data_IF_599812443321
#
_entry.id   IF_599812443321
#
_cell.length_a   1.000
_cell.length_b   1.000
_cell.length_c   1.000
_cell.angle_alpha   90.00
_cell.angle_beta   90.00
_cell.angle_gamma   90.00
#
_symmetry.space_group_name_H-M   'P 1'
#
loop_
_entity.id
_entity.type
_entity.pdbx_description
1 polymer ?
#
# COMPACT_ATOMS: atom_id res chain seq x y z
N UNK A 1 -1.90 42.58 3.05
CA UNK A 1 -2.46 41.49 3.48
C UNK A 1 -2.51 39.93 3.19
N UNK A 2 -1.27 39.88 4.08
CA UNK A 2 0.01 38.36 3.96
C UNK A 2 -1.23 37.21 3.76
N UNK A 3 -1.00 36.64 2.53
CA UNK A 3 -1.83 35.60 2.24
C UNK A 3 -1.52 34.01 3.52
N UNK A 4 -2.03 33.32 4.35
CA UNK A 4 -1.56 32.54 5.10
C UNK A 4 -1.15 31.29 4.46
N UNK A 5 0.16 30.93 4.66
CA UNK A 5 0.98 30.19 3.93
C UNK A 5 -0.53 28.98 4.16
N UNK A 6 -0.72 28.66 2.70
CA UNK A 6 -2.20 26.96 2.87
C UNK A 6 -1.13 26.04 2.14
N UNK A 7 -0.22 25.45 2.32
CA UNK A 7 -0.03 24.12 2.15
C UNK A 7 -0.34 23.04 3.43
N UNK A 8 0.04 21.91 2.50
CA UNK A 8 -0.12 20.87 3.76
C UNK A 8 0.96 21.02 4.95
N UNK A 9 2.10 21.26 4.56
CA UNK A 9 3.12 21.21 5.74
C UNK A 9 2.86 21.94 6.70
N UNK A 10 2.10 23.13 6.41
CA UNK A 10 1.85 24.31 7.28
C UNK A 10 0.42 24.06 8.02
N UNK A 11 -0.26 23.41 7.59
CA UNK A 11 -1.43 23.05 8.40
C UNK A 11 -1.07 22.00 9.25
N UNK A 12 0.23 20.81 9.18
CA UNK A 12 0.56 19.76 9.74
C UNK A 12 1.57 20.39 11.30
N UNK A 13 2.30 21.88 10.57
CA UNK A 13 2.80 22.63 11.63
C UNK A 13 1.70 23.07 12.94
N UNK A 14 0.58 23.71 12.32
CA UNK A 14 -0.77 24.10 13.14
C UNK A 14 -1.00 23.20 13.84
N UNK A 15 -1.52 21.87 13.09
CA UNK A 15 -2.22 21.08 13.91
C UNK A 15 -1.46 20.17 15.06
N UNK A 16 -0.10 20.16 14.67
CA UNK A 16 0.97 19.43 15.76
C UNK A 16 0.67 17.95 15.36
N UNK A 17 0.83 18.03 13.90
CA UNK A 17 0.57 16.78 13.21
C UNK A 17 1.87 16.72 12.19
N UNK A 18 1.87 15.03 11.81
CA UNK A 18 2.82 14.78 10.59
C UNK A 18 2.42 15.29 9.55
N UNK A 19 2.75 15.18 8.33
CA UNK A 19 2.52 15.69 7.42
C UNK A 19 1.33 14.79 6.76
N UNK A 20 1.87 13.94 6.79
CA UNK A 20 1.20 12.55 5.96
C UNK A 20 -0.19 12.38 7.09
N UNK A 21 -0.02 12.91 8.23
CA UNK A 21 -1.35 12.47 9.11
C UNK A 21 -2.58 13.69 8.07
N UNK A 22 -1.93 14.50 8.64
CA UNK A 22 -2.86 15.63 7.73
C UNK A 22 -3.51 15.39 6.25
N UNK A 23 -2.39 14.88 5.19
CA UNK A 23 -2.90 14.36 4.39
C UNK A 23 -3.96 13.08 4.06
N UNK A 24 -4.06 12.37 4.75
CA UNK A 24 -4.95 11.10 5.42
C UNK A 24 -6.22 12.02 5.65
N UNK A 25 -6.15 12.68 6.75
CA UNK A 25 -7.36 13.91 7.11
C UNK A 25 -7.56 14.63 6.20
N UNK A 26 -7.36 14.82 5.65
CA UNK A 26 -7.90 16.16 3.99
C UNK A 26 -8.38 14.57 3.42
N UNK A 27 -7.59 13.49 2.81
CA UNK A 27 -8.37 13.04 1.89
C UNK A 27 -9.72 11.78 2.61
N UNK A 28 -10.07 12.24 4.00
CA UNK A 28 -10.98 11.38 4.56
C UNK A 28 -12.11 12.43 4.76
N UNK A 29 -11.51 13.86 4.61
CA UNK A 29 -12.71 15.04 4.37
C UNK A 29 -12.83 14.88 3.09
N UNK A 30 -12.56 14.29 2.13
CA UNK A 30 -12.89 13.92 0.98
C UNK A 30 -12.21 15.58 -0.21
N UNK A 31 -10.59 15.88 0.07
CA UNK A 31 -10.17 16.87 -0.40
C UNK A 31 -8.70 15.95 -0.90
N UNK A 32 -9.01 15.80 -1.65
CA UNK A 32 -7.98 14.21 -2.77
C UNK A 32 -6.83 15.04 -3.45
N UNK A 33 -6.82 16.48 -3.65
CA UNK A 33 -5.61 16.83 -4.52
C UNK A 33 -4.49 17.16 -4.16
N UNK A 34 -4.81 17.50 -2.97
CA UNK A 34 -2.95 17.08 -2.07
C UNK A 34 -2.02 16.25 -2.15
N UNK A 35 -1.27 15.78 -2.47
CA UNK A 35 -0.10 14.40 -2.63
C UNK A 35 1.09 14.94 -2.09
N UNK A 36 1.14 16.13 -1.09
CA UNK A 36 2.46 15.67 -0.05
C UNK A 36 2.49 16.95 0.57
N UNK A 37 4.09 17.49 1.93
CA UNK A 37 4.12 18.25 2.23
C UNK A 37 3.78 19.85 1.53
N UNK A 38 4.05 20.19 0.31
CA UNK A 38 4.06 21.02 0.01
C UNK A 38 3.21 21.23 -1.18
N UNK A 39 1.99 20.63 -1.05
CA UNK A 39 1.02 21.23 -1.53
C UNK A 39 0.09 21.50 -1.22
N UNK A 40 -0.25 22.99 -2.04
CA UNK A 40 -0.99 24.27 -1.49
C UNK A 40 -2.45 23.79 -1.77
N UNK A 41 -3.27 24.12 -0.46
CA UNK A 41 -4.58 23.92 -0.20
C UNK A 41 -4.72 24.83 -0.94
N UNK A 42 -6.26 24.72 -2.04
CA UNK A 42 -7.21 26.00 -2.67
C UNK A 42 -7.59 26.80 -1.32
N UNK A 43 -8.06 27.78 -1.83
CA UNK A 43 -8.63 28.74 -0.46
C UNK A 43 -9.70 28.44 -0.47
N UNK A 44 -10.89 27.93 -1.18
CA UNK A 44 -12.23 27.42 -1.05
C UNK A 44 -12.12 26.00 -0.09
N UNK A 45 -11.12 25.92 -0.15
CA UNK A 45 -10.90 24.04 0.84
C UNK A 45 -10.56 24.48 1.83
N UNK A 46 -9.76 25.25 2.30
CA UNK A 46 -9.09 26.04 3.81
C UNK A 46 -10.21 25.36 4.43
N UNK A 47 -11.28 26.33 4.66
CA UNK A 47 -12.24 26.34 5.94
C UNK A 47 -12.28 24.12 6.09
N UNK A 48 -12.86 24.02 5.01
CA UNK A 48 -12.72 22.21 5.11
C UNK A 48 -11.86 21.73 5.67
N UNK A 49 -10.53 22.07 5.17
CA UNK A 49 -9.51 21.46 5.44
C UNK A 49 -8.68 21.92 6.97
N UNK A 50 -9.30 22.95 7.93
CA UNK A 50 -8.91 23.19 9.12
C UNK A 50 -10.40 22.85 9.88
N UNK A 51 -11.26 22.68 9.29
CA UNK A 51 -12.49 21.61 10.41
C UNK A 51 -11.76 20.23 10.56
N UNK A 52 -11.70 19.95 9.50
CA UNK A 52 -11.00 18.12 9.34
C UNK A 52 -9.95 18.29 10.36
N UNK A 53 -8.84 18.95 10.33
CA UNK A 53 -7.94 18.81 11.19
C UNK A 53 -7.93 19.35 12.90
N UNK A 54 -9.64 19.29 13.09
CA UNK A 54 -10.14 20.03 14.58
C UNK A 54 -9.08 21.05 14.78
N UNK A 55 -8.54 22.07 13.46
CA UNK A 55 -8.53 23.63 13.84
C UNK A 55 -9.20 24.22 13.88
N UNK A 56 -9.47 24.36 15.32
CA UNK A 56 -10.92 25.46 15.85
C UNK A 56 -10.60 26.84 14.84
N UNK A 57 -11.58 27.67 14.33
CA UNK A 57 -11.52 29.22 13.62
C UNK A 57 -11.03 29.86 14.53
N UNK A 58 -10.58 30.90 13.89
CA UNK A 58 -9.79 31.73 14.47
C UNK A 58 -10.87 32.74 16.00
N UNK A 59 -12.02 32.45 15.44
CA UNK A 59 -13.18 33.03 16.47
C UNK A 59 -13.58 32.11 17.42
N UNK A 60 -13.23 30.74 17.08
CA UNK A 60 -13.41 29.61 18.16
C UNK A 60 -12.37 29.61 20.17
N UNK A 61 -11.31 30.11 19.10
CA UNK A 61 -10.02 30.36 19.91
C UNK A 61 -10.34 31.34 20.78
N UNK A 62 -10.98 32.38 20.29
CA UNK A 62 -11.45 33.35 21.28
C UNK A 62 -12.32 32.96 22.42
N UNK A 63 -12.80 31.74 22.03
CA UNK A 63 -13.83 31.60 23.48
C UNK A 63 -13.28 30.49 24.62
N UNK A 64 -13.33 30.92 25.82
CA UNK A 64 -13.17 30.13 27.23
C UNK A 64 -12.69 28.61 26.83
N UNK A 65 -14.51 28.48 26.84
CA UNK A 65 -14.95 27.04 26.68
C UNK A 65 -14.13 25.98 25.61
N UNK A 66 -14.00 26.79 24.74
CA UNK A 66 -12.53 25.61 23.77
C UNK A 66 -11.46 25.25 24.37
N UNK A 67 -10.62 26.36 24.93
CA UNK A 67 -9.60 26.29 25.82
C UNK A 67 -9.89 24.82 26.84
N UNK A 68 -10.97 24.99 27.74
CA UNK A 68 -11.14 24.06 28.74
C UNK A 68 -11.54 22.56 27.92
N UNK A 69 -12.36 22.88 26.97
CA UNK A 69 -12.80 21.92 26.37
C UNK A 69 -11.43 20.64 25.71
N UNK A 70 -10.56 21.39 25.04
CA UNK A 70 -9.85 21.23 24.88
C UNK A 70 -7.80 20.51 25.62
N UNK A 71 -8.48 21.05 26.91
CA UNK A 71 -6.86 21.00 27.92
C UNK A 71 -7.80 19.86 28.64
N UNK A 72 -9.31 19.31 28.57
CA UNK A 72 -9.53 18.41 29.63
C UNK A 72 -9.56 19.42 31.12
N UNK A 73 -9.80 20.79 31.46
CA UNK A 73 -9.25 21.59 32.83
C UNK A 73 -10.75 22.02 32.54
N UNK A 74 -10.78 22.00 34.02
CA UNK A 74 -12.53 22.96 34.54
C UNK A 74 -12.01 24.36 34.91
N UNK A 75 -12.26 25.57 35.24
CA UNK A 75 -12.08 27.13 34.94
C UNK A 75 -11.50 27.08 35.99
N UNK A 76 -11.64 26.75 37.32
CA UNK A 76 -10.35 27.23 38.22
C UNK A 76 -9.31 26.33 37.85
N UNK A 77 -8.74 25.65 37.17
CA UNK A 77 -7.16 24.59 36.98
C UNK A 77 -7.04 25.32 35.69
N UNK A 78 -7.70 25.92 34.90
CA UNK A 78 -7.29 26.66 33.60
C UNK A 78 -6.91 27.97 34.13
N UNK A 79 -7.63 28.80 35.03
CA UNK A 79 -7.18 29.76 35.46
C UNK A 79 -5.95 29.71 36.64
N UNK A 80 -5.94 28.92 37.14
CA UNK A 80 -4.67 28.55 37.80
C UNK A 80 -3.48 28.24 36.82
N UNK A 81 -3.61 27.41 35.74
CA UNK A 81 -2.54 27.21 35.22
C UNK A 81 -2.10 28.30 34.21
N UNK A 82 -3.12 29.37 34.04
CA UNK A 82 -3.01 30.74 33.30
C UNK A 82 -2.44 31.76 34.00
N UNK A 83 -2.79 31.79 35.26
CA UNK A 83 -1.75 32.81 36.45
C UNK A 83 -0.86 32.66 36.35
N UNK A 84 0.24 31.26 36.57
CA UNK A 84 1.44 31.18 36.38
C UNK A 84 1.89 30.96 35.57
N UNK A 85 1.35 31.64 33.74
CA UNK A 85 1.73 32.11 33.12
C UNK A 85 1.58 33.54 32.97
N UNK A 86 1.28 34.14 33.82
CA UNK A 86 0.80 36.09 34.32
C UNK A 86 -0.34 36.45 33.29
N UNK A 87 -1.29 34.98 33.50
CA UNK A 87 -2.64 35.72 32.44
C UNK A 87 -3.88 35.70 33.33
N UNK A 88 -4.59 36.79 33.85
CA UNK A 88 -5.73 36.93 34.63
C UNK A 88 -6.87 36.51 33.99
N UNK A 89 -7.95 35.50 34.46
CA UNK A 89 -9.24 35.65 33.81
C UNK A 89 -10.18 36.13 35.08
N UNK A 90 -11.12 36.78 34.53
CA UNK A 90 -12.33 37.13 35.33
C UNK A 90 -12.96 36.21 35.61
N UNK A 91 -13.98 35.73 36.81
CA UNK A 91 -15.00 34.48 37.28
C UNK A 91 -16.08 34.62 35.90
N UNK A 92 -15.87 35.80 35.28
CA UNK A 92 -17.49 35.72 34.53
C UNK A 92 -17.02 35.83 32.57
N UNK A 93 -15.79 35.74 32.85
CA UNK A 93 -15.27 35.97 31.41
C UNK A 93 -15.43 35.00 30.10
N UNK A 94 -15.75 35.15 29.13
CA UNK A 94 -16.16 33.89 28.31
C UNK A 94 -15.53 34.06 27.13
N UNK A 95 -14.52 35.03 27.18
CA UNK A 95 -13.56 35.21 25.79
C UNK A 95 -12.24 35.24 26.55
N UNK A 96 -11.19 34.84 25.65
CA UNK A 96 -9.81 34.61 26.10
C UNK A 96 -9.47 36.29 25.83
N UNK A 97 -8.83 37.38 26.88
CA UNK A 97 -8.24 38.54 26.69
C UNK A 97 -7.36 38.85 25.76
N UNK A 98 -7.26 39.63 24.97
CA UNK A 98 -6.80 39.69 23.64
C UNK A 98 -5.24 40.04 24.21
N UNK A 99 -4.53 39.40 23.17
CA UNK A 99 -3.03 39.37 22.92
C UNK A 99 -2.48 37.88 23.33
N UNK A 100 -3.10 37.02 24.29
CA UNK A 100 -2.97 36.23 25.76
C UNK A 100 -2.87 34.62 24.79
N UNK A 101 -3.25 34.51 23.56
CA UNK A 101 -3.51 33.32 22.51
C UNK A 101 -2.69 32.57 22.57
N UNK A 102 -1.73 33.05 22.40
CA UNK A 102 -0.37 31.92 22.80
C UNK A 102 0.10 31.56 24.14
N UNK A 103 -0.20 32.60 24.78
CA UNK A 103 0.09 31.65 26.26
C UNK A 103 -0.90 30.82 26.98
N UNK A 104 -2.07 30.46 26.19
CA UNK A 104 -3.09 29.22 25.92
C UNK A 104 -2.96 28.43 25.60
N UNK A 105 -1.85 28.36 24.34
CA UNK A 105 -1.41 27.47 23.58
C UNK A 105 -0.24 26.73 24.12
N UNK A 106 0.38 27.13 25.12
CA UNK A 106 1.49 27.06 26.03
C UNK A 106 0.86 26.02 27.26
N UNK A 107 -0.24 26.88 28.15
CA UNK A 107 -0.82 25.79 28.70
C UNK A 107 -1.31 24.45 28.79
N UNK A 108 -1.78 24.70 27.44
CA UNK A 108 -2.50 23.09 27.18
C UNK A 108 -1.06 22.21 26.72
N UNK A 109 -0.57 22.81 26.22
CA UNK A 109 0.86 22.12 25.21
C UNK A 109 1.67 21.34 26.30
N UNK A 110 1.46 21.83 27.63
CA UNK A 110 2.53 20.93 29.09
C UNK A 110 1.82 20.35 29.55
N UNK A 111 2.50 18.58 29.69
CA UNK A 111 1.75 18.08 30.06
C UNK A 111 2.00 18.12 31.87
N UNK A 112 1.64 17.61 32.94
CA UNK A 112 1.77 17.42 33.88
C UNK A 112 2.59 18.79 35.51
N UNK A 113 1.50 19.10 35.88
CA UNK A 113 1.93 19.30 37.53
C UNK A 113 0.71 19.53 38.01
N UNK A 114 0.51 18.35 39.23
CA UNK A 114 -0.50 18.36 39.85
C UNK A 114 -0.23 19.58 40.88
N UNK A 115 -1.76 20.32 41.51
CA UNK A 115 -2.32 20.99 42.61
C UNK A 115 -3.04 20.01 43.07
N UNK A 116 -2.38 19.59 44.84
CA UNK A 116 -2.83 19.43 45.43
C UNK A 116 -4.15 19.12 45.97
N UNK A 117 -4.56 18.05 46.11
CA UNK A 117 -5.95 17.24 47.08
C UNK A 117 -7.08 18.12 46.84
N UNK A 118 -8.05 17.94 46.85
CA UNK A 118 -9.66 18.29 47.79
C UNK A 118 -10.53 17.62 47.23
N UNK A 119 -10.66 16.55 48.03
CA UNK A 119 -12.27 15.59 47.85
C UNK A 119 -13.25 16.21 47.77
N UNK A 120 -14.39 15.98 46.73
CA UNK A 120 -15.53 16.04 47.35
C UNK A 120 -16.55 15.51 45.40
N UNK A 121 -17.52 14.63 45.81
CA UNK A 121 -17.83 13.78 45.30
C UNK A 121 -18.03 13.81 43.35
N UNK A 122 -17.82 12.43 42.62
CA UNK A 122 -17.95 12.25 41.37
C UNK A 122 -19.32 12.05 41.53
N UNK A 123 -20.13 12.98 40.91
CA UNK A 123 -21.57 13.22 39.74
C UNK A 123 -21.40 12.26 38.82
N UNK A 124 -22.13 10.98 38.73
CA UNK A 124 -21.86 9.96 37.62
C UNK A 124 -22.66 10.42 36.49
N UNK A 125 -21.61 10.66 36.00
CA UNK A 125 -22.37 10.68 34.37
C UNK A 125 -21.37 9.82 33.18
N UNK A 126 -21.14 8.61 33.30
CA UNK A 126 -20.86 7.32 32.99
C UNK A 126 -20.85 7.14 31.77
N UNK A 127 -20.05 8.04 31.03
CA UNK A 127 -19.49 7.74 29.38
C UNK A 127 -19.61 6.17 29.11
N UNK A 128 -20.49 4.91 28.72
CA UNK A 128 -20.42 3.65 28.94
C UNK A 128 -19.13 3.64 27.68
N UNK A 129 -18.47 3.91 27.41
CA UNK A 129 -17.54 3.12 26.49
C UNK A 129 -17.77 1.77 26.69
N UNK A 130 -18.26 1.15 26.17
CA UNK A 130 -17.38 -0.53 26.15
C UNK A 130 -16.29 -0.43 26.60
N UNK A 131 -15.84 -2.14 27.32
CA UNK A 131 -14.53 -2.06 27.59
C UNK A 131 -14.05 -2.69 26.33
N UNK A 132 -12.94 -2.12 25.89
CA UNK A 132 -12.01 -2.91 24.90
C UNK A 132 -12.42 -4.42 24.60
N UNK A 133 -12.64 -4.27 23.55
CA UNK A 133 -12.37 -5.56 23.11
C UNK A 133 -11.06 -6.56 23.26
N UNK A 134 -10.65 -7.49 23.61
CA UNK A 134 -9.51 -8.05 23.24
C UNK A 134 -9.37 -8.92 21.64
N UNK A 135 -8.52 -8.67 21.47
CA UNK A 135 -8.51 -9.29 19.77
C UNK A 135 -8.06 -10.43 20.27
N UNK A 136 -8.49 -11.50 18.95
CA UNK A 136 -8.58 -13.19 18.77
C UNK A 136 -7.92 -13.10 17.39
N UNK A 137 -6.98 -13.59 17.27
CA UNK A 137 -6.47 -14.09 16.07
C UNK A 137 -7.63 -15.19 15.20
N UNK A 138 -7.59 -15.27 14.22
CA UNK A 138 -8.86 -15.96 13.53
C UNK A 138 -8.06 -15.90 12.04
N UNK A 139 -8.61 -17.52 11.19
CA UNK A 139 -8.21 -17.69 9.92
C UNK A 139 -9.53 -16.77 8.75
N UNK A 140 -8.74 -15.87 7.99
CA UNK A 140 -9.19 -14.93 7.25
C UNK A 140 -8.44 -15.39 5.59
N UNK A 141 -9.48 -15.53 4.91
CA UNK A 141 -9.03 -15.73 3.72
C UNK A 141 -8.56 -17.10 2.95
N UNK A 142 -8.10 -17.26 1.64
CA UNK A 142 -8.54 -18.19 1.01
C UNK A 142 -6.70 -18.89 1.47
N UNK A 143 -7.87 -20.58 1.74
CA UNK A 143 -6.46 -21.67 2.12
C UNK A 143 -5.93 -22.17 1.11
N UNK A 144 -5.03 -22.53 0.44
CA UNK A 144 -3.95 -23.18 -0.69
C UNK A 144 -2.83 -23.39 -0.34
N UNK A 145 -1.98 -24.13 -1.31
CA UNK A 145 -0.61 -24.48 -1.52
C UNK A 145 0.04 -22.92 -1.93
N UNK A 146 0.30 -22.31 -0.94
CA UNK A 146 1.39 -21.21 -0.97
C UNK A 146 2.93 -21.19 -1.69
N UNK A 147 2.60 -20.41 -2.94
CA UNK A 147 3.88 -19.76 -2.69
C UNK A 147 4.57 -18.52 -2.29
N UNK A 148 5.39 -18.60 -2.02
CA UNK A 148 6.45 -16.98 -1.53
C UNK A 148 7.14 -16.51 -2.29
N UNK A 149 7.51 -15.01 -2.05
CA UNK A 149 9.05 -14.29 -2.20
C UNK A 149 10.34 -14.87 -1.88
N UNK A 150 11.37 -14.95 -2.03
CA UNK A 150 12.20 -15.28 -1.43
C UNK A 150 12.97 -13.84 -1.10
N UNK A 151 13.87 -13.48 -0.36
CA UNK A 151 14.40 -12.27 0.07
C UNK A 151 15.01 -11.80 -1.59
N UNK A 152 16.37 -13.02 -1.86
CA UNK A 152 16.43 -12.35 -3.25
C UNK A 152 15.59 -11.77 -4.52
N UNK A 153 14.49 -12.70 -4.81
CA UNK A 153 12.97 -12.01 -5.63
C UNK A 153 12.92 -10.80 -5.36
N UNK A 154 12.22 -10.48 -3.32
CA UNK A 154 12.12 -8.90 -3.42
C UNK A 154 12.91 -8.07 -3.32
N UNK A 155 14.62 -8.34 -2.62
CA UNK A 155 15.97 -7.30 -3.68
C UNK A 155 15.40 -6.97 -5.11
N UNK A 156 15.37 -8.31 -5.85
CA UNK A 156 15.30 -7.93 -7.53
C UNK A 156 14.24 -6.50 -7.51
N UNK A 157 12.80 -7.27 -7.19
CA UNK A 157 12.28 -6.05 -7.10
C UNK A 157 12.47 -4.76 -6.77
N UNK A 158 13.32 -4.72 -5.46
CA UNK A 158 13.31 -3.53 -4.95
C UNK A 158 14.24 -2.34 -6.30
N UNK A 159 15.66 -3.43 -6.91
CA UNK A 159 16.08 -2.88 -7.77
C UNK A 159 16.01 -2.50 -9.24
N UNK A 160 14.37 -3.11 -9.58
CA UNK A 160 13.91 -2.47 -10.81
C UNK A 160 13.34 -1.93 -10.50
N UNK A 161 12.36 -1.60 -9.69
CA UNK A 161 12.28 0.05 -9.11
C UNK A 161 12.90 0.92 -9.08
N UNK A 162 14.06 0.99 -8.39
CA UNK A 162 14.76 1.98 -8.21
C UNK A 162 15.49 2.10 -9.65
N UNK A 163 15.30 1.38 -10.81
CA UNK A 163 16.33 1.39 -12.28
C UNK A 163 14.80 2.25 -12.52
N UNK A 164 13.56 1.86 -12.83
CA UNK A 164 12.44 2.51 -13.49
C UNK A 164 12.13 4.26 -12.45
N UNK A 165 12.64 4.48 -11.29
CA UNK A 165 12.72 5.92 -11.27
C UNK A 165 13.91 6.47 -11.14
N UNK A 166 15.00 5.90 -11.71
CA UNK A 166 16.45 6.58 -11.47
C UNK A 166 16.62 8.19 -12.03
N UNK A 167 15.56 8.19 -13.67
CA UNK A 167 15.59 9.16 -13.90
C UNK A 167 14.70 10.72 -13.58
N UNK A 168 13.64 9.67 -12.49
CA UNK A 168 12.74 10.42 -12.05
C UNK A 168 12.74 11.70 -11.15
N UNK A 169 12.17 12.86 -10.51
CA UNK A 169 11.86 13.38 -9.53
C UNK A 169 12.65 13.22 -8.54
N UNK A 170 11.59 11.77 -8.24
CA UNK A 170 12.11 11.16 -6.82
C UNK A 170 12.71 10.03 -6.64
N UNK A 171 13.84 9.63 -6.96
CA UNK A 171 14.38 8.19 -7.60
C UNK A 171 14.39 7.54 -5.78
N UNK A 172 14.54 6.49 -6.24
CA UNK A 172 14.96 5.30 -4.44
C UNK A 172 16.78 5.87 -4.53
N UNK A 173 17.16 6.62 -3.66
CA UNK A 173 18.26 6.92 -3.67
C UNK A 173 18.17 7.26 -1.88
N UNK A 174 19.80 6.53 -1.37
CA UNK A 174 20.18 5.06 -1.72
C UNK A 174 19.41 4.08 -2.35
N UNK A 175 19.67 3.44 -3.36
CA UNK A 175 18.56 1.74 -3.34
C UNK A 175 19.77 0.72 -2.40
N UNK A 176 19.07 -0.06 -2.64
CA UNK A 176 20.01 -1.46 -1.92
C UNK A 176 19.33 -1.61 -0.63
N UNK A 177 19.57 -3.02 -0.49
CA UNK A 177 19.77 -3.26 0.75
C UNK A 177 20.21 -2.91 2.03
N UNK A 178 20.21 -2.16 3.04
CA UNK A 178 20.62 -1.80 4.30
C UNK A 178 20.88 -3.08 5.53
N UNK A 179 19.68 -3.44 5.34
CA UNK A 179 19.70 -5.04 6.94
C UNK A 179 19.06 -6.24 5.95
N UNK A 180 20.17 -7.30 5.37
CA UNK A 180 19.93 -8.25 5.07
C UNK A 180 18.77 -9.12 5.84
N UNK A 181 19.20 -9.22 7.16
CA UNK A 181 18.77 -10.00 7.79
C UNK A 181 17.29 -9.62 8.02
N UNK A 182 16.80 -8.19 8.17
CA UNK A 182 15.56 -7.87 7.98
C UNK A 182 14.92 -8.14 7.00
N UNK A 183 15.45 -8.60 5.69
CA UNK A 183 14.69 -8.29 4.44
C UNK A 183 14.89 -10.28 4.83
N UNK A 184 15.39 -10.80 5.07
CA UNK A 184 15.23 -12.37 5.15
C UNK A 184 14.42 -12.92 6.20
N UNK A 185 14.02 -12.35 7.23
CA UNK A 185 13.26 -11.81 8.27
C UNK A 185 11.64 -11.86 7.77
N UNK A 186 11.64 -10.49 6.76
CA UNK A 186 10.46 -10.11 5.81
C UNK A 186 10.18 -11.71 4.98
N UNK A 187 10.68 -11.86 4.51
CA UNK A 187 10.51 -12.76 3.48
C UNK A 187 9.94 -14.56 4.16
N UNK A 188 10.87 -14.50 5.50
CA UNK A 188 10.33 -15.64 6.02
C UNK A 188 8.95 -15.97 6.87
N UNK A 189 8.56 -14.24 7.07
CA UNK A 189 7.50 -14.31 8.08
C UNK A 189 5.99 -15.02 7.86
N UNK A 190 5.51 -14.85 6.26
CA UNK A 190 4.63 -15.10 5.70
C UNK A 190 4.63 -16.90 6.28
N UNK A 191 5.46 -17.68 6.64
CA UNK A 191 6.02 -18.99 6.92
C UNK A 191 5.86 -19.46 7.61
N UNK A 192 5.79 -18.62 8.58
CA UNK A 192 5.74 -18.88 10.01
C UNK A 192 4.54 -19.98 10.62
N UNK A 193 5.09 -21.10 11.66
CA UNK A 193 4.42 -21.76 11.65
C UNK A 193 4.44 -22.88 13.60
N UNK A 194 3.86 -23.12 14.33
CA UNK A 194 4.39 -23.92 15.45
C UNK A 194 3.83 -25.13 15.12
N UNK A 195 4.86 -26.56 14.76
CA UNK A 195 4.62 -27.38 14.15
C UNK A 195 4.03 -27.36 12.86
N UNK A 196 2.72 -27.93 12.77
CA UNK A 196 1.92 -28.41 11.71
C UNK A 196 1.34 -26.67 11.47
N UNK A 197 1.23 -26.15 12.16
CA UNK A 197 -0.08 -25.24 12.01
C UNK A 197 0.99 -23.74 11.77
N UNK A 198 0.83 -23.05 10.66
CA UNK A 198 0.90 -22.59 10.14
C UNK A 198 -0.38 -21.46 10.69
N UNK A 199 0.73 -19.98 11.05
CA UNK A 199 0.22 -18.28 11.48
C UNK A 199 -0.96 -17.86 10.14
N UNK A 200 0.08 -17.91 9.31
CA UNK A 200 -0.81 -17.26 7.75
C UNK A 200 -0.94 -18.26 6.81
N UNK A 201 -2.19 -18.99 7.14
CA UNK A 201 -2.41 -20.11 6.22
C UNK A 201 -2.80 -19.89 4.89
N UNK A 202 -3.23 -18.98 4.56
CA UNK A 202 -4.29 -17.90 3.71
C UNK A 202 -3.49 -17.10 2.61
N UNK A 203 -3.80 -16.79 1.41
CA UNK A 203 -3.25 -15.78 0.11
C UNK A 203 -2.78 -14.50 1.19
N UNK A 204 -4.51 -14.14 2.32
CA UNK A 204 -4.45 -12.99 2.34
C UNK A 204 -3.16 -12.47 3.91
N UNK A 205 -3.48 -13.41 4.64
CA UNK A 205 -2.31 -13.21 5.56
C UNK A 205 -1.38 -13.44 5.20
N UNK A 206 -1.02 -14.40 4.34
CA UNK A 206 0.50 -14.13 3.68
C UNK A 206 1.13 -12.82 3.41
N UNK A 207 0.55 -12.47 2.64
CA UNK A 207 0.49 -11.23 1.88
C UNK A 207 0.84 -9.97 2.43
N UNK A 208 -0.17 -9.90 3.76
CA UNK A 208 -0.83 -9.18 4.31
C UNK A 208 0.97 -8.94 5.08
N UNK A 209 1.03 -10.33 6.40
CA UNK A 209 2.15 -10.44 6.98
C UNK A 209 3.72 -9.93 5.81
N UNK A 210 3.52 -10.31 4.70
CA UNK A 210 5.20 -9.86 4.02
C UNK A 210 4.91 -8.68 3.86
N UNK A 211 3.77 -7.57 3.56
CA UNK A 211 4.02 -5.93 3.10
C UNK A 211 4.33 -5.24 4.57
N UNK A 212 3.64 -6.24 5.57
CA UNK A 212 3.76 -6.04 7.10
C UNK A 212 4.94 -5.50 7.76
N UNK A 213 5.86 -6.27 7.34
CA UNK A 213 6.97 -6.68 7.35
C UNK A 213 7.92 -5.88 6.74
N UNK A 214 7.99 -6.05 5.12
CA UNK A 214 8.93 -5.08 4.20
C UNK A 214 8.50 -3.86 4.90
N UNK A 215 7.72 -3.39 4.98
CA UNK A 215 7.62 -1.94 5.38
C UNK A 215 7.61 -1.67 6.70
N UNK A 216 8.26 -1.99 7.89
CA UNK A 216 7.89 -1.68 9.33
C UNK A 216 9.62 -2.54 9.72
N UNK A 217 9.88 -3.40 9.06
CA UNK A 217 11.26 -4.12 9.28
C UNK A 217 13.02 -2.66 8.55
N UNK A 218 11.64 -2.09 7.53
CA UNK A 218 12.92 -1.15 6.72
C UNK A 218 14.32 -2.02 6.01
N UNK A 219 14.32 -2.92 5.44
CA UNK A 219 15.09 -3.67 5.27
C UNK A 219 16.13 -2.76 3.94
N UNK A 220 15.35 -1.64 3.49
CA UNK A 220 16.36 -1.31 2.14
C UNK A 220 16.49 0.12 2.62
N UNK A 221 17.54 1.27 2.44
CA UNK A 221 17.92 2.05 2.82
C UNK A 221 16.46 3.23 2.68
N UNK A 222 16.16 3.14 1.40
CA UNK A 222 15.13 4.09 0.90
C UNK A 222 14.05 2.75 0.08
N UNK A 223 12.75 3.47 0.07
CA UNK A 223 12.10 2.39 -1.04
C UNK A 223 10.95 1.76 -0.22
N UNK A 224 11.44 1.16 0.84
CA UNK A 224 10.93 0.31 0.96
C UNK A 224 9.17 0.49 1.26
N UNK A 225 7.88 1.33 1.21
CA UNK A 225 6.70 1.27 0.91
C UNK A 225 6.69 0.88 -0.54
N UNK A 226 7.50 1.31 -1.96
CA UNK A 226 7.39 1.02 -2.92
C UNK A 226 7.55 -0.62 -2.71
N UNK A 227 8.69 -0.78 -2.43
CA UNK A 227 9.17 -2.40 -2.75
C UNK A 227 8.13 -3.19 -2.45
N UNK A 228 7.39 -2.99 -1.49
CA UNK A 228 6.62 -3.20 -0.19
C UNK A 228 5.03 -3.84 -1.02
N UNK A 229 4.77 -2.92 -1.81
CA UNK A 229 3.64 -2.42 -2.20
C UNK A 229 4.06 -3.66 -3.77
N UNK A 230 4.73 -3.56 -4.28
CA UNK A 230 4.99 -4.35 -5.23
C UNK A 230 5.70 -5.69 -5.06
N UNK A 231 5.94 -6.21 -3.90
CA UNK A 231 5.93 -7.38 -3.23
C UNK A 231 4.90 -8.77 -2.73
N UNK A 232 3.77 -7.06 -2.42
CA UNK A 232 2.13 -8.15 -2.27
C UNK A 232 1.50 -8.12 -3.23
N UNK A 233 1.76 -7.09 -4.31
CA UNK A 233 1.09 -7.96 -5.77
C UNK A 233 2.11 -9.08 -6.65
N UNK A 234 2.69 -9.00 -6.57
CA UNK A 234 3.36 -10.17 -7.05
C UNK A 234 2.91 -11.24 -5.98
N UNK A 235 3.36 -11.56 -4.78
CA UNK A 235 3.21 -12.30 -3.90
C UNK A 235 0.95 -12.49 -4.45
N UNK A 236 0.31 -12.03 -4.30
CA UNK A 236 -1.13 -12.22 -4.63
C UNK A 236 -1.00 -12.70 -5.79
N UNK A 237 -0.49 -12.54 -6.85
CA UNK A 237 -0.29 -13.05 -8.08
C UNK A 237 -0.15 -14.74 -8.29
N UNK A 238 1.03 -14.42 -7.89
CA UNK A 238 1.98 -15.71 -8.19
C UNK A 238 0.94 -16.75 -7.23
N UNK A 239 -0.14 -16.78 -6.55
CA UNK A 239 -0.94 -17.47 -5.68
C UNK A 239 -2.49 -16.88 -6.16
N UNK A 240 -2.40 -16.54 -7.60
CA UNK A 240 -3.27 -16.50 -8.34
C UNK A 240 -4.99 -15.64 -7.36
N UNK A 241 -4.26 -14.52 -7.39
CA UNK A 241 -5.02 -13.14 -6.51
C UNK A 241 -4.68 -12.45 -7.34
N UNK A 242 -5.27 -10.99 -7.52
CA UNK A 242 -5.58 -9.51 -7.99
C UNK A 242 -5.90 -8.93 -6.89
N UNK A 243 -5.89 -7.41 -6.82
CA UNK A 243 -7.03 -6.49 -6.08
C UNK A 243 -7.67 -6.12 -7.14
N UNK A 244 -8.65 -5.53 -6.72
CA UNK A 244 -9.67 -4.66 -7.74
C UNK A 244 -10.01 -3.27 -7.37
N UNK A 245 -9.51 -3.20 -5.98
CA UNK A 245 -9.16 -1.47 -5.82
C UNK A 245 -8.80 -0.64 -7.13
N UNK A 246 -9.24 0.20 -6.80
CA UNK A 246 -8.40 1.54 -7.25
C UNK A 246 -7.22 2.00 -6.79
N UNK A 247 -6.21 2.86 -7.27
CA UNK A 247 -5.13 3.30 -7.31
C UNK A 247 -5.01 4.07 -6.53
N UNK A 248 -5.88 4.93 -5.94
CA UNK A 248 -6.23 5.44 -4.84
C UNK A 248 -6.18 5.37 -3.72
N UNK A 249 -7.21 4.21 -3.84
CA UNK A 249 -7.41 3.54 -2.35
C UNK A 249 -6.08 2.50 -1.90
N UNK A 250 -5.95 1.49 -3.05
CA UNK A 250 -4.14 1.26 -3.01
C UNK A 250 -3.41 2.30 -2.32
N UNK A 251 -3.04 3.48 -2.63
CA UNK A 251 -1.98 4.25 -2.14
C UNK A 251 -2.36 5.00 -0.80
N UNK A 252 -3.69 5.10 -0.47
CA UNK A 252 -4.32 5.48 0.79
C UNK A 252 -4.01 4.31 1.83
N UNK A 253 -4.30 3.40 1.17
CA UNK A 253 -4.32 1.69 2.57
C UNK A 253 -2.75 1.62 2.55
N UNK A 254 -1.62 1.97 1.55
CA UNK A 254 -0.29 1.37 2.14
C UNK A 254 0.02 2.70 2.84
N UNK A 255 -0.33 4.23 2.86
CA UNK A 255 0.11 5.26 3.69
C UNK A 255 -0.58 4.89 5.42
N UNK A 256 -1.96 4.16 5.50
CA UNK A 256 -2.07 3.79 6.71
C UNK A 256 -1.20 2.70 7.22
N UNK A 257 -0.80 1.66 6.16
CA UNK A 257 -0.03 0.91 6.72
C UNK A 257 1.58 0.62 7.44
N UNK A 258 1.80 2.15 6.80
CA UNK A 258 3.15 2.79 7.06
C UNK A 258 3.31 3.75 8.32
N UNK A 259 1.86 4.12 8.84
CA UNK A 259 1.85 4.70 9.66
C UNK A 259 1.13 4.15 11.38
N UNK A 260 1.13 2.88 11.21
CA UNK A 260 0.26 2.04 11.81
C UNK A 260 -1.34 2.57 12.40
N UNK A 261 -1.82 2.90 10.83
CA UNK A 261 -3.07 3.83 11.40
C UNK A 261 -4.54 2.14 11.18
N UNK A 262 -4.09 0.86 10.50
CA UNK A 262 -4.84 0.40 10.68
C UNK A 262 -5.50 -0.44 12.02
N UNK A 263 -4.64 -0.25 12.98
CA UNK A 263 -5.36 -1.23 14.37
C UNK A 263 -6.88 -0.33 15.15
N UNK A 264 -7.85 -0.66 15.34
CA UNK A 264 -8.70 -0.04 15.78
C UNK A 264 -8.19 0.79 17.15
N UNK A 265 -8.78 1.81 17.67
CA UNK A 265 -8.32 2.33 19.15
C UNK A 265 -8.79 1.42 20.23
N UNK A 266 -9.97 0.47 20.30
CA UNK A 266 -10.96 0.11 21.24
C UNK A 266 -10.28 -1.01 21.75
N UNK A 267 -9.77 -1.64 20.52
CA UNK A 267 -8.79 -3.55 20.53
C UNK A 267 -7.72 -3.62 21.26
N UNK A 268 -7.82 -4.47 22.16
CA UNK A 268 -6.35 -4.35 22.60
C UNK A 268 -5.51 -6.16 22.26
N UNK A 269 -4.54 -6.04 22.00
CA UNK A 269 -3.48 -6.80 21.44
C UNK A 269 -2.09 -6.73 21.25
N UNK A 270 -1.29 -7.48 20.53
CA UNK A 270 -0.42 -7.51 19.82
C UNK A 270 -0.83 -6.26 18.19
N UNK A 271 -0.23 -5.61 18.58
CA UNK A 271 -0.67 -4.07 17.39
C UNK A 271 -0.29 -4.90 16.27
N UNK A 272 0.72 -5.36 15.75
CA UNK A 272 1.47 -6.30 14.58
C UNK A 272 0.81 -7.12 14.07
N UNK A 273 -0.23 -8.11 15.18
CA UNK A 273 -1.31 -9.17 14.85
C UNK A 273 -2.53 -8.50 14.27
N UNK A 274 -2.93 -7.28 15.24
CA UNK A 274 -4.39 -6.57 14.62
C UNK A 274 -3.92 -5.75 13.80
N UNK A 275 -3.02 -5.28 12.94
CA UNK A 275 -2.40 -5.10 11.79
C UNK A 275 -2.48 -5.51 10.30
N UNK A 276 -1.80 -6.47 11.34
CA UNK A 276 -1.97 -7.79 9.86
C UNK A 276 -3.51 -8.44 9.18
N UNK A 277 -4.25 -8.66 10.13
CA UNK A 277 -5.09 -9.43 10.21
C UNK A 277 -6.00 -7.70 9.58
N UNK A 278 -5.84 -6.62 10.06
CA UNK A 278 -7.04 -5.59 9.45
C UNK A 278 -6.08 -5.88 7.41
N UNK A 279 -5.13 -5.90 7.11
CA UNK A 279 -4.63 -6.31 6.20
C UNK A 279 -5.42 -7.36 5.56
N UNK A 280 -5.18 -8.23 6.09
CA UNK A 280 -5.65 -9.58 5.46
C UNK A 280 -7.40 -9.51 5.27
N UNK A 281 -7.80 -8.78 6.19
CA UNK A 281 -9.56 -8.67 5.37
C UNK A 281 -9.24 -7.68 4.64
N UNK A 282 -9.29 -6.23 4.53
CA UNK A 282 -9.16 -5.19 3.65
C UNK A 282 -8.69 -6.27 1.97
N UNK A 283 -7.87 -7.08 1.83
CA UNK A 283 -7.01 -8.12 0.57
C UNK A 283 -8.80 -8.59 0.51
N UNK A 284 -8.72 -9.40 1.05
CA UNK A 284 -10.00 -10.26 1.12
C UNK A 284 -11.06 -9.55 0.49
N UNK A 285 -11.41 -8.33 0.80
CA UNK A 285 -12.99 -7.67 0.81
C UNK A 285 -12.62 -7.29 -1.02
N UNK A 286 -11.05 -6.79 -1.14
CA UNK A 286 -10.94 -6.43 -2.84
C UNK A 286 -9.79 -7.30 -3.61
N UNK A 287 -9.63 -8.51 -2.94
CA UNK A 287 -9.00 -9.33 -3.98
C UNK A 287 -9.85 -10.15 -4.77
N UNK A 288 -9.72 -10.49 -6.02
CA UNK A 288 -10.23 -11.90 -6.69
C UNK A 288 -9.40 -12.76 -7.77
N UNK A 289 -10.46 -13.82 -7.39
CA UNK A 289 -9.21 -15.18 -8.27
C UNK A 289 -9.15 -14.37 -9.89
N UNK A 290 -7.82 -14.47 -10.29
CA UNK A 290 -7.58 -14.55 -11.30
C UNK A 290 -8.00 -15.50 -12.32
N UNK A 291 -8.78 -14.78 -12.86
CA UNK A 291 -8.88 -15.79 -14.20
C UNK A 291 -8.18 -16.32 -15.34
N UNK A 292 -8.06 -17.25 -15.04
CA UNK A 292 -6.50 -17.96 -16.07
C UNK A 292 -6.90 -18.24 -17.32
N UNK A 293 -7.98 -18.10 -17.67
CA UNK A 293 -7.73 -17.77 -19.32
C UNK A 293 -6.45 -17.06 -20.16
N UNK A 294 -6.94 -17.03 -21.55
CA UNK A 294 -5.90 -16.71 -22.43
C UNK A 294 -5.86 -14.99 -21.97
N UNK A 295 -5.05 -14.01 -21.46
CA UNK A 295 -4.63 -12.66 -21.03
C UNK A 295 -4.15 -11.92 -22.31
N UNK A 296 -4.87 -10.90 -22.12
CA UNK A 296 -4.39 -9.87 -23.27
C UNK A 296 -3.03 -9.30 -22.96
N UNK A 297 -1.81 -9.95 -24.26
CA UNK A 297 -0.41 -8.95 -23.70
C UNK A 297 0.24 -8.29 -24.72
N UNK A 298 1.17 -7.47 -24.47
CA UNK A 298 1.11 -6.21 -25.67
C UNK A 298 3.04 -7.29 -26.61
N UNK A 299 2.94 -6.88 -27.48
CA UNK A 299 3.75 -7.72 -28.19
C UNK A 299 5.29 -7.36 -27.96
N UNK A 300 5.64 -6.72 -27.07
CA UNK A 300 7.26 -6.92 -26.61
C UNK A 300 7.25 -7.72 -25.68
N UNK A 301 6.10 -8.15 -24.75
CA UNK A 301 6.08 -8.96 -23.65
C UNK A 301 5.64 -10.30 -23.94
N UNK A 302 5.12 -10.64 -25.04
CA UNK A 302 4.76 -12.14 -25.81
C UNK A 302 5.88 -12.15 -26.75
N UNK A 303 6.60 -11.37 -27.30
CA UNK A 303 8.09 -12.00 -28.10
C UNK A 303 9.03 -11.82 -27.02
N UNK A 304 9.33 -11.69 -25.61
CA UNK A 304 10.48 -12.15 -24.56
C UNK A 304 9.84 -13.67 -23.93
N UNK A 305 8.89 -13.69 -24.28
CA UNK A 305 7.95 -15.20 -23.55
C UNK A 305 8.30 -16.27 -24.08
N UNK A 306 7.97 -15.81 -25.90
CA UNK A 306 8.32 -16.79 -26.85
C UNK A 306 9.58 -16.87 -26.96
N UNK A 307 10.46 -15.58 -27.14
CA UNK A 307 11.89 -16.38 -27.36
C UNK A 307 12.46 -17.08 -26.36
N UNK A 308 12.13 -16.94 -24.97
CA UNK A 308 12.37 -17.67 -23.31
C UNK A 308 11.93 -19.24 -23.76
N UNK A 309 11.28 -19.27 -24.56
CA UNK A 309 9.77 -20.58 -24.63
C UNK A 309 11.03 -21.33 -25.91
N UNK A 310 11.92 -20.71 -26.35
CA UNK A 310 12.73 -21.74 -27.70
C UNK A 310 12.02 -21.63 -28.94
N UNK A 311 11.09 -20.20 -29.49
CA UNK A 311 10.50 -20.13 -30.44
C UNK A 311 11.33 -19.24 -30.98
N UNK A 312 11.52 -18.90 -32.37
CA UNK A 312 11.86 -18.02 -33.44
C UNK A 312 10.80 -17.31 -34.11
N UNK A 313 11.22 -15.69 -34.13
CA UNK A 313 9.73 -14.72 -34.73
C UNK A 313 10.71 -14.04 -35.98
N UNK A 314 10.10 -14.09 -37.04
CA UNK A 314 10.24 -13.65 -37.73
C UNK A 314 9.68 -12.77 -39.01
N UNK A 315 9.56 -11.55 -39.48
CA UNK A 315 8.27 -10.92 -39.85
C UNK A 315 7.84 -11.55 -41.74
N UNK A 316 6.80 -11.74 -41.70
CA UNK A 316 5.87 -12.65 -42.68
C UNK A 316 6.35 -11.46 -43.74
N UNK A 317 6.81 -11.90 -45.59
CA UNK A 317 6.81 -11.18 -46.29
C UNK A 317 5.15 -11.07 -47.05
N UNK A 318 4.38 -10.83 -46.78
CA UNK A 318 2.79 -10.45 -47.10
C UNK A 318 2.17 -9.48 -46.63
N UNK A 319 1.99 -8.42 -47.40
CA UNK A 319 1.07 -7.22 -47.13
C UNK A 319 0.49 -7.41 -45.83
N UNK A 320 0.55 -6.83 -44.55
CA UNK A 320 -0.19 -6.75 -43.66
C UNK A 320 0.69 -6.48 -42.22
N UNK A 321 1.91 -6.70 -41.87
CA UNK A 321 1.94 -6.79 -40.52
C UNK A 321 1.92 -7.80 -40.17
N UNK A 322 2.64 -8.90 -40.55
CA UNK A 322 2.17 -10.29 -39.53
C UNK A 322 3.93 -10.74 -38.94
N UNK A 323 3.90 -11.86 -38.09
CA UNK A 323 5.02 -12.19 -37.52
C UNK A 323 4.38 -13.92 -37.55
N UNK A 324 5.77 -14.31 -38.05
CA UNK A 324 5.72 -15.69 -37.81
C UNK A 324 6.54 -16.14 -36.61
N UNK A 325 5.92 -17.00 -35.68
CA UNK A 325 6.60 -17.82 -34.62
C UNK A 325 6.06 -19.10 -34.87
N UNK A 326 7.50 -20.02 -35.06
CA UNK A 326 7.97 -20.90 -34.77
C UNK A 326 8.82 -21.62 -33.93
N UNK A 327 8.35 -23.03 -33.52
CA UNK A 327 9.43 -23.68 -32.53
C UNK A 327 9.62 -24.98 -33.00
N UNK A 328 10.65 -25.87 -32.39
CA UNK A 328 10.71 -27.39 -32.52
C UNK A 328 10.40 -27.94 -31.53
N UNK A 329 9.60 -28.54 -32.03
CA UNK A 329 8.79 -29.68 -30.35
C UNK A 329 9.05 -31.74 -30.91
N UNK A 330 9.44 -31.98 -30.26
CA UNK A 330 9.71 -33.50 -29.75
C UNK A 330 8.69 -34.54 -29.97
N UNK A 331 7.73 -34.85 -31.40
CA UNK A 331 6.69 -36.00 -31.00
C UNK A 331 7.24 -36.99 -30.95
N UNK A 332 6.18 -37.92 -30.01
CA UNK A 332 6.43 -39.52 -29.96
C UNK A 332 5.30 -40.40 -30.49
N UNK A 333 5.68 -41.19 -31.67
CA UNK A 333 4.57 -42.17 -32.13
C UNK A 333 5.08 -43.56 -31.71
N UNK A 334 3.91 -43.70 -31.04
CA UNK A 334 3.63 -45.54 -31.05
C UNK A 334 3.34 -46.39 -31.82
N UNK A 335 4.18 -46.89 -32.54
CA UNK A 335 4.18 -47.72 -34.09
C UNK A 335 3.45 -49.17 -32.81
N UNK A 336 3.47 -50.07 -34.37
CA UNK A 336 3.23 -51.71 -33.92
C UNK A 336 4.69 -52.18 -33.38
N UNK A 337 6.04 -51.57 -33.59
CA UNK A 337 6.99 -52.09 -33.15
C UNK A 337 7.74 -50.84 -32.41
N UNK A 338 7.07 -50.16 -31.29
CA UNK A 338 7.83 -49.35 -30.52
C UNK A 338 7.42 -48.16 -30.40
N UNK A 339 7.92 -47.48 -29.61
CA UNK A 339 8.54 -45.71 -29.89
C UNK A 339 8.87 -45.26 -30.48
N UNK A 340 8.91 -44.39 -31.88
CA UNK A 340 9.73 -43.43 -32.89
C UNK A 340 9.33 -41.72 -32.16
N UNK A 341 10.76 -41.39 -31.85
CA UNK A 341 10.34 -39.92 -31.79
C UNK A 341 11.27 -39.57 -32.85
N UNK A 342 10.26 -38.22 -33.14
CA UNK A 342 10.70 -37.21 -34.15
C UNK A 342 10.93 -35.69 -33.70
N UNK A 343 11.93 -35.22 -34.17
CA UNK A 343 11.41 -33.12 -34.02
C UNK A 343 10.26 -33.01 -34.89
N UNK A 344 9.59 -31.87 -34.73
CA UNK A 344 8.81 -31.44 -35.70
C UNK A 344 8.65 -30.02 -35.43
N UNK A 345 8.79 -29.34 -36.43
CA UNK A 345 8.45 -27.74 -36.25
C UNK A 345 6.80 -27.66 -36.38
N UNK A 346 6.47 -26.24 -35.38
CA UNK A 346 5.58 -25.97 -35.09
C UNK A 346 4.99 -24.36 -35.47
N UNK A 347 4.68 -24.01 -36.58
CA UNK A 347 4.23 -22.65 -36.64
C UNK A 347 2.69 -21.81 -36.67
N UNK A 348 3.02 -20.36 -36.05
CA UNK A 348 1.95 -20.13 -36.05
C UNK A 348 2.34 -18.70 -36.81
N UNK A 349 1.30 -18.01 -37.52
CA UNK A 349 1.27 -16.56 -38.24
C UNK A 349 0.49 -15.16 -37.29
N UNK A 350 0.75 -15.03 -36.74
CA UNK A 350 0.09 -13.53 -35.78
C UNK A 350 0.33 -12.28 -36.27
N UNK A 351 -1.33 -11.65 -36.25
CA UNK A 351 -0.78 -10.49 -37.09
C UNK A 351 0.27 -9.54 -35.36
N UNK A 352 0.70 -8.41 -35.80
CA UNK A 352 1.41 -7.21 -35.71
C UNK A 352 1.16 -6.23 -35.89
N UNK A 353 0.26 -5.22 -35.07
CA UNK A 353 -0.27 -4.01 -34.98
C UNK A 353 0.68 -3.02 -34.39
N UNK A 354 1.97 -2.88 -34.17
CA UNK A 354 2.74 -2.54 -33.61
C UNK A 354 3.14 -2.82 -32.06
N UNK A 355 4.25 -2.00 -31.70
CA UNK A 355 4.79 -2.92 -30.39
C UNK A 355 3.76 -2.31 -28.91
N UNK A 356 2.53 -1.00 -29.04
CA UNK A 356 1.68 -0.84 -28.00
C UNK A 356 0.15 -1.43 -28.09
N UNK A 357 0.18 -2.32 -29.50
CA UNK A 357 -1.31 -3.08 -29.51
C UNK A 357 -1.11 -4.17 -29.30
N UNK A 358 -2.26 -4.64 -28.24
CA UNK A 358 -2.46 -5.26 -27.47
C UNK A 358 -3.28 -6.97 -28.54
N UNK A 359 -2.25 -8.17 -28.33
CA UNK A 359 -2.97 -9.34 -28.81
C UNK A 359 -4.12 -9.73 -28.02
N UNK A 360 -5.34 -9.81 -28.96
CA UNK A 360 -6.30 -11.07 -29.04
C UNK A 360 -5.88 -11.99 -27.83
N UNK A 361 -7.17 -12.39 -27.18
CA UNK A 361 -6.83 -13.85 -26.11
C UNK A 361 -7.56 -15.33 -27.18
N UNK A 362 -8.36 -14.79 -28.66
CA UNK A 362 -8.25 -15.91 -29.43
C UNK A 362 -6.86 -16.05 -29.82
N UNK A 363 -5.92 -15.22 -30.67
CA UNK A 363 -4.55 -15.12 -31.00
C UNK A 363 -3.60 -16.02 -30.33
N UNK A 364 -3.58 -15.71 -29.02
CA UNK A 364 -3.07 -16.36 -28.20
C UNK A 364 -3.48 -17.93 -27.56
N UNK A 365 -4.45 -18.67 -27.75
CA UNK A 365 -5.30 -19.57 -27.36
C UNK A 365 -4.81 -20.33 -28.47
N UNK A 366 -4.70 -20.09 -29.83
CA UNK A 366 -4.57 -20.96 -31.03
C UNK A 366 -2.96 -20.76 -31.25
N UNK A 367 -1.92 -19.45 -30.51
CA UNK A 367 -0.72 -19.73 -31.08
C UNK A 367 -0.17 -20.67 -29.56
N UNK A 368 -0.98 -20.97 -28.54
CA UNK A 368 -0.59 -21.61 -27.89
C UNK A 368 -0.64 -22.68 -27.65
N UNK A 369 -1.74 -22.87 -28.37
CA UNK A 369 -2.28 -24.90 -28.63
C UNK A 369 -1.38 -25.50 -30.08
N UNK A 370 -1.04 -24.37 -30.88
CA UNK A 370 -0.52 -24.87 -31.87
C UNK A 370 1.29 -24.73 -31.81
N UNK A 371 1.58 -24.47 -31.42
CA UNK A 371 2.97 -23.87 -30.55
C UNK A 371 3.39 -24.94 -29.27
N UNK A 372 2.49 -25.71 -28.75
CA UNK A 372 2.19 -26.58 -28.04
C UNK A 372 2.79 -26.12 -26.54
N UNK A 373 2.01 -24.91 -26.22
CA UNK A 373 2.71 -24.28 -25.42
C UNK A 373 1.41 -23.99 -24.07
N UNK A 374 0.57 -24.59 -24.24
CA UNK A 374 -1.03 -24.84 -23.32
C UNK A 374 -0.84 -25.91 -22.39
N UNK A 375 -1.71 -26.06 -21.34
CA UNK A 375 -1.33 -26.60 -19.88
C UNK A 375 -1.66 -28.20 -20.23
N UNK A 376 -1.99 -29.02 -21.44
CA UNK A 376 -2.14 -30.50 -21.76
C UNK A 376 -0.53 -30.73 -22.57
N UNK A 377 0.07 -29.70 -22.60
CA UNK A 377 1.79 -29.65 -22.91
C UNK A 377 2.59 -29.82 -21.99
N UNK A 378 1.98 -29.27 -21.25
CA UNK A 378 3.07 -29.28 -19.60
C UNK A 378 3.19 -27.42 -18.99
N UNK A 379 2.44 -27.13 -19.62
CA UNK A 379 3.34 -25.54 -19.95
C UNK A 379 1.58 -25.08 -19.34
N UNK A 380 1.64 -24.78 -18.13
CA UNK A 380 0.31 -23.69 -17.38
C UNK A 380 0.91 -22.69 -17.43
N UNK A 381 -0.04 -21.94 -16.93
CA UNK A 381 -0.71 -20.70 -17.26
C UNK A 381 0.62 -19.60 -16.97
N UNK A 382 1.26 -20.37 -15.62
CA UNK A 382 2.31 -19.36 -14.90
C UNK A 382 3.38 -19.24 -15.65
N UNK A 383 3.78 -20.63 -16.27
CA UNK A 383 5.18 -21.06 -17.17
C UNK A 383 4.63 -20.00 -18.31
N UNK A 384 4.19 -20.44 -19.03
CA UNK A 384 3.66 -19.22 -20.44
C UNK A 384 3.62 -18.02 -20.13
N UNK A 385 2.72 -17.36 -19.23
CA UNK A 385 3.06 -15.74 -18.83
C UNK A 385 3.54 -15.11 -17.68
N UNK A 386 4.40 -16.24 -17.07
CA UNK A 386 5.14 -15.54 -16.08
C UNK A 386 6.73 -16.07 -15.98
N UNK A 387 7.45 -15.24 -15.96
CA UNK A 387 8.05 -15.08 -15.67
C UNK A 387 7.94 -13.89 -14.25
N UNK A 388 8.24 -14.06 -13.18
CA UNK A 388 7.74 -12.95 -11.53
C UNK A 388 8.14 -11.42 -12.35
N UNK A 389 9.59 -11.50 -12.97
CA UNK A 389 10.05 -10.06 -13.68
C UNK A 389 9.29 -9.14 -14.39
N UNK A 390 8.72 -10.56 -15.23
CA UNK A 390 7.97 -9.38 -16.07
C UNK A 390 6.79 -9.28 -16.15
N UNK A 391 5.88 -9.45 -14.76
CA UNK A 391 5.00 -9.13 -13.65
C UNK A 391 5.52 -8.18 -13.15
N UNK A 392 6.33 -7.83 -12.37
CA UNK A 392 7.36 -6.84 -11.82
C UNK A 392 7.18 -5.71 -12.46
N UNK A 393 7.75 -5.70 -13.55
CA UNK A 393 7.71 -4.43 -14.96
C UNK A 393 6.12 -4.07 -15.15
N UNK A 394 5.41 -4.73 -15.54
CA UNK A 394 4.06 -4.62 -15.82
C UNK A 394 3.69 -3.81 -14.52
N UNK A 395 3.72 -4.22 -13.11
CA UNK A 395 2.74 -3.74 -11.44
C UNK A 395 3.72 -2.32 -11.20
N UNK A 396 5.12 -1.99 -11.93
CA UNK A 396 5.73 -0.75 -11.79
C UNK A 396 5.36 0.21 -13.37
N UNK A 397 5.27 -0.65 -14.05
CA UNK A 397 4.34 0.62 -14.95
C UNK A 397 2.84 0.75 -14.50
N UNK A 398 2.03 -0.08 -14.18
CA UNK A 398 0.63 0.17 -13.71
C UNK A 398 0.40 0.81 -12.80
N UNK A 399 1.03 0.84 -11.40
CA UNK A 399 1.44 1.34 -10.53
C UNK A 399 2.00 2.57 -10.51
N UNK A 400 2.77 3.04 -11.42
CA UNK A 400 3.89 3.54 -11.49
C UNK A 400 3.44 5.48 -10.45
N UNK A 401 2.21 5.92 -10.82
CA UNK A 401 1.76 7.19 -10.24
C UNK A 401 1.24 7.05 -8.50
N UNK A 402 0.94 5.70 -8.38
CA UNK A 402 0.97 5.30 -7.07
C UNK A 402 2.62 5.28 -6.30
N UNK A 403 3.41 4.59 -6.92
CA UNK A 403 4.60 4.16 -6.57
C UNK A 403 5.49 6.14 -6.18
N UNK A 404 5.16 6.50 -6.96
CA UNK A 404 5.93 8.06 -7.11
C UNK A 404 5.49 8.77 -6.08
N UNK A 405 3.90 8.89 -5.80
CA UNK A 405 3.21 9.56 -4.62
C UNK A 405 3.72 8.39 -3.49
N UNK A 406 4.10 7.62 -3.11
CA UNK A 406 4.77 6.95 -1.68
C UNK A 406 5.99 7.20 -1.61
N UNK A 407 6.83 7.96 -2.78
CA UNK A 407 7.74 8.46 -2.58
C UNK A 407 7.83 9.88 -1.77
N UNK A 408 6.94 10.41 -1.44
CA UNK A 408 6.81 12.14 -1.33
C UNK A 408 6.64 11.65 0.16
N UNK A 409 6.36 10.86 0.61
CA UNK A 409 6.01 10.87 2.34
C UNK A 409 7.09 9.76 2.71
#
# INVERSE_FOLDING_TARGET
MSRRPSTVAALAKRSGLESDDVLLTLWDAGLEYPSGPNSEIRARDLSKAETALTLAAPKEKLKLEYWMQLSGLNREELAGRLLAEGVSISPGARRVPKGTLRKFERVVATPGRPATSLLVPKGDSASTTPPPATFVWREIGHRKSLRYLTAEQIAQIHYAIADDFFDSPDPIAPAGIRFPDLLESAAIRPQIALGEIKKYPTVELSGAALMHSLIHNHPFYNGNKRTALVAILSALDMNGYTLTCDQKDLFRWTVRVAQHKLAPANVMGDRSDIEVFEMAQWIRERARPIDKGERVITWPALKRRLIALGCDIQPTPSRGGRMQVSRQVTVQEKKFLGTRTSLQERKYSLAYGGDGRQIGKGSLKELRQILELSEEHGYDSNAFYGSEFDQVDEFIRVYRKTLARLAKL
#
